data_IF_170238509395
#
_entry.id   IF_170238509395
#
_cell.length_a   1.000
_cell.length_b   1.000
_cell.length_c   1.000
_cell.angle_alpha   90.00
_cell.angle_beta   90.00
_cell.angle_gamma   90.00
#
_symmetry.space_group_name_H-M   'P 1'
#
loop_
_entity.id
_entity.type
_entity.pdbx_description
1 polymer ?
#
# COMPACT_ATOMS: atom_id res chain seq x y z
N UNK A 1 13.77 29.54 -23.71
CA UNK A 1 14.06 27.75 -23.76
C UNK A 1 14.79 27.58 -22.38
N UNK A 2 16.00 27.92 -22.05
CA UNK A 2 16.32 27.50 -20.58
C UNK A 2 15.46 27.30 -19.52
N UNK A 3 13.96 28.17 -19.46
CA UNK A 3 13.49 28.37 -18.41
C UNK A 3 12.47 26.41 -18.55
N UNK A 4 12.20 26.68 -20.14
CA UNK A 4 11.05 25.13 -20.13
C UNK A 4 11.75 24.02 -20.03
N UNK A 5 13.57 24.39 -20.29
CA UNK A 5 13.55 22.90 -19.55
C UNK A 5 14.31 22.72 -18.11
N UNK A 6 14.46 24.01 -17.08
CA UNK A 6 14.82 24.11 -16.05
C UNK A 6 13.15 23.34 -15.34
N UNK A 7 12.44 23.95 -15.92
CA UNK A 7 10.57 23.39 -15.50
C UNK A 7 10.87 22.11 -15.65
N UNK A 8 11.13 21.52 -16.86
CA UNK A 8 10.82 20.16 -17.23
C UNK A 8 12.17 18.97 -16.15
N UNK A 9 13.09 19.90 -16.20
CA UNK A 9 14.18 19.18 -14.91
C UNK A 9 13.18 18.92 -13.68
N UNK A 10 13.08 20.23 -13.21
CA UNK A 10 12.52 19.91 -11.67
C UNK A 10 10.81 19.16 -11.73
N UNK A 11 10.24 18.91 -12.43
CA UNK A 11 8.92 17.85 -12.98
C UNK A 11 9.85 16.39 -12.88
N UNK A 12 10.61 16.41 -13.34
CA UNK A 12 11.40 15.14 -13.56
C UNK A 12 11.92 14.85 -11.89
N UNK A 13 12.62 15.70 -11.59
CA UNK A 13 13.19 16.17 -10.28
C UNK A 13 11.94 15.50 -9.42
N UNK A 14 11.29 16.19 -9.11
CA UNK A 14 9.85 15.97 -8.20
C UNK A 14 9.24 14.53 -8.30
N UNK A 15 9.38 13.79 -9.92
CA UNK A 15 8.68 13.08 -9.98
C UNK A 15 10.01 11.52 -9.53
N UNK A 16 11.23 12.07 -9.10
CA UNK A 16 12.41 11.26 -8.77
C UNK A 16 12.94 11.48 -7.17
N UNK A 17 12.60 12.68 -6.64
CA UNK A 17 12.62 13.06 -5.37
C UNK A 17 11.79 11.79 -4.67
N UNK A 18 12.50 10.99 -4.38
CA UNK A 18 11.62 9.83 -2.88
C UNK A 18 12.04 10.70 -2.31
N UNK A 19 10.44 10.81 -1.31
CA UNK A 19 10.04 11.36 0.11
C UNK A 19 10.79 10.35 0.63
N UNK A 20 11.71 10.70 1.91
CA UNK A 20 12.61 9.50 2.84
C UNK A 20 11.12 9.12 3.50
N UNK A 21 10.31 9.65 3.80
CA UNK A 21 9.42 9.19 4.13
C UNK A 21 8.55 8.17 3.45
N UNK A 22 8.11 8.22 2.29
CA UNK A 22 7.20 7.40 1.37
C UNK A 22 8.64 5.84 1.33
N UNK A 23 9.77 5.96 0.69
CA UNK A 23 10.56 5.03 1.13
C UNK A 23 10.54 3.99 1.93
N UNK A 24 10.60 4.67 3.26
CA UNK A 24 10.61 3.98 4.45
C UNK A 24 9.00 3.36 4.61
N UNK A 25 7.96 4.00 4.57
CA UNK A 25 6.80 3.29 4.32
C UNK A 25 6.54 2.23 3.08
N UNK A 26 7.13 2.35 1.90
CA UNK A 26 7.51 1.33 0.99
C UNK A 26 7.85 -0.63 1.71
N UNK A 27 9.17 -0.01 2.48
CA UNK A 27 10.41 -0.93 2.84
C UNK A 27 9.17 -1.48 4.33
N UNK A 28 8.50 -0.47 4.80
CA UNK A 28 7.67 -1.37 6.50
C UNK A 28 6.25 -2.28 5.31
N UNK A 29 6.02 -1.51 4.12
CA UNK A 29 4.58 -2.84 3.49
C UNK A 29 5.18 -3.47 3.04
N UNK A 30 6.59 -3.80 2.45
CA UNK A 30 7.30 -4.62 2.23
C UNK A 30 7.68 -5.86 2.98
N UNK A 31 7.96 -5.55 4.06
CA UNK A 31 8.64 -6.24 5.13
C UNK A 31 7.26 -7.23 5.70
N UNK A 32 6.16 -6.35 5.92
CA UNK A 32 4.81 -6.61 6.67
C UNK A 32 4.49 -7.73 5.76
N UNK A 33 4.42 -7.76 4.20
CA UNK A 33 2.78 -8.36 3.49
C UNK A 33 4.71 -9.65 2.96
N UNK A 34 5.86 -9.18 3.06
CA UNK A 34 6.91 -10.77 2.69
C UNK A 34 6.81 -11.24 3.61
N UNK A 35 6.82 -11.07 5.15
CA UNK A 35 6.94 -11.92 6.20
C UNK A 35 5.51 -12.42 6.18
N UNK A 36 4.43 -12.03 6.07
CA UNK A 36 3.10 -12.60 6.30
C UNK A 36 3.32 -13.70 5.09
N UNK A 37 3.40 -13.71 3.73
CA UNK A 37 3.28 -14.27 2.66
C UNK A 37 4.20 -15.05 2.51
N UNK A 38 5.48 -15.28 3.20
CA UNK A 38 6.45 -16.48 3.73
C UNK A 38 5.61 -17.67 4.71
N UNK A 39 5.25 -17.07 5.60
CA UNK A 39 4.45 -17.78 7.21
C UNK A 39 2.95 -18.77 6.28
N UNK A 40 2.47 -17.35 5.36
CA UNK A 40 1.45 -18.42 4.66
C UNK A 40 1.68 -19.35 4.18
N UNK A 41 2.36 -19.30 3.08
CA UNK A 41 3.45 -20.20 2.11
C UNK A 41 3.73 -21.75 3.07
N UNK A 42 4.20 -21.50 4.16
CA UNK A 42 4.50 -22.22 5.45
C UNK A 42 3.63 -22.79 5.66
N UNK A 43 2.40 -22.41 5.64
CA UNK A 43 0.88 -23.14 6.25
C UNK A 43 0.77 -23.33 7.63
N UNK A 44 1.02 -22.14 7.66
CA UNK A 44 1.17 -21.80 9.53
C UNK A 44 -0.31 -21.98 10.33
N UNK A 45 0.29 -23.72 11.14
CA UNK A 45 -1.10 -23.86 11.61
C UNK A 45 -2.04 -22.65 12.62
N UNK A 46 -1.15 -22.10 13.55
CA UNK A 46 -2.07 -20.45 13.93
C UNK A 46 -3.01 -20.18 13.23
N UNK A 47 -3.09 -20.00 11.52
CA UNK A 47 -3.73 -19.23 10.91
C UNK A 47 -4.66 -19.92 10.79
N UNK A 48 -5.35 -21.41 10.64
CA UNK A 48 -6.18 -22.37 10.43
C UNK A 48 -7.58 -21.88 11.32
N UNK A 49 -7.69 -21.55 12.49
CA UNK A 49 -8.40 -21.04 13.16
C UNK A 49 -8.90 -19.31 12.99
N UNK A 50 -7.88 -18.91 11.98
CA UNK A 50 -8.87 -17.20 11.42
C UNK A 50 -9.28 -17.65 10.52
N UNK A 51 -8.80 -18.56 9.60
CA UNK A 51 -9.97 -18.79 8.27
C UNK A 51 -11.21 -19.66 8.57
N UNK A 52 -10.84 -20.68 9.38
CA UNK A 52 -12.25 -21.15 9.91
C UNK A 52 -13.05 -20.49 10.99
N UNK A 53 -12.85 -19.48 11.00
CA UNK A 53 -14.02 -18.19 11.74
C UNK A 53 -14.33 -17.52 11.18
N UNK A 54 -14.24 -17.25 10.08
CA UNK A 54 -14.74 -16.52 9.26
C UNK A 54 -15.79 -17.80 7.60
N UNK A 55 -15.86 -18.85 8.07
CA UNK A 55 -16.62 -20.14 7.46
C UNK A 55 -15.94 -20.61 6.58
N UNK A 56 -14.72 -20.98 6.75
CA UNK A 56 -13.64 -21.76 5.66
C UNK A 56 -13.97 -23.37 6.52
N UNK A 57 -13.69 -24.13 5.63
CA UNK A 57 -13.52 -25.77 6.34
C UNK A 57 -11.65 -25.71 6.47
N UNK A 58 -11.22 -26.68 7.57
CA UNK A 58 -9.90 -26.85 7.92
C UNK A 58 -9.29 -27.12 6.27
N UNK A 59 -9.87 -27.81 5.59
CA UNK A 59 -8.87 -28.44 4.33
C UNK A 59 -9.24 -27.18 3.48
N UNK A 60 -9.66 -26.10 3.45
CA UNK A 60 -10.26 -25.07 2.91
C UNK A 60 -9.10 -24.27 3.13
N UNK A 61 -8.81 -23.90 4.26
CA UNK A 61 -7.75 -23.03 4.89
C UNK A 61 -6.61 -23.41 4.55
N UNK A 62 -6.30 -24.34 4.39
CA UNK A 62 -4.89 -25.04 4.47
C UNK A 62 -4.56 -24.75 3.17
N UNK A 63 -5.59 -25.36 2.15
CA UNK A 63 -5.59 -25.11 0.45
C UNK A 63 -5.55 -23.78 0.12
N UNK A 64 -6.24 -21.89 0.55
CA UNK A 64 -5.87 -20.97 0.39
C UNK A 64 -4.94 -20.47 1.21
N UNK A 65 -4.01 -20.97 2.20
CA UNK A 65 -3.17 -20.39 2.75
C UNK A 65 -1.96 -19.99 1.92
N UNK A 66 -1.42 -21.06 1.13
CA UNK A 66 -0.15 -20.76 0.02
C UNK A 66 -0.85 -19.76 -1.32
N UNK A 67 -1.76 -19.19 -1.19
CA UNK A 67 -2.78 -18.62 -2.47
C UNK A 67 -2.22 -17.46 -1.94
N UNK A 68 -3.22 -16.90 -0.60
CA UNK A 68 -3.25 -15.66 0.20
C UNK A 68 -1.19 -15.59 0.24
N UNK A 69 -0.46 -16.68 0.65
CA UNK A 69 0.61 -16.20 1.03
C UNK A 69 1.75 -15.51 -0.71
N UNK A 70 1.10 -15.99 -1.39
CA UNK A 70 1.62 -15.92 -3.08
C UNK A 70 1.10 -14.67 -3.11
N UNK A 71 0.09 -13.94 -3.17
CA UNK A 71 -0.75 -12.70 -3.02
C UNK A 71 -0.10 -11.38 -1.95
N UNK A 72 0.30 -12.37 -0.82
CA UNK A 72 1.19 -11.31 -0.12
C UNK A 72 2.30 -10.99 -0.84
N UNK A 73 3.00 -11.67 -1.50
CA UNK A 73 4.29 -11.51 -2.34
C UNK A 73 4.33 -10.58 -2.68
N UNK A 74 3.26 -11.42 -3.94
CA UNK A 74 2.91 -9.88 -4.97
C UNK A 74 2.77 -7.86 -4.88
N UNK A 75 2.29 -7.90 -3.44
CA UNK A 75 1.81 -6.96 -2.53
C UNK A 75 3.09 -6.40 -2.24
N UNK A 76 3.69 -7.35 -1.93
CA UNK A 76 4.96 -6.57 -1.07
C UNK A 76 6.05 -6.30 -2.23
N UNK A 77 6.36 -6.75 -3.09
CA UNK A 77 7.42 -6.75 -3.87
C UNK A 77 6.58 -5.22 -5.16
N UNK A 78 5.56 -5.40 -5.17
CA UNK A 78 4.95 -4.46 -6.35
C UNK A 78 4.84 -2.88 -5.46
N UNK A 79 4.55 -3.19 -4.03
CA UNK A 79 4.76 -1.76 -3.17
C UNK A 79 5.77 -1.11 -2.84
N UNK A 80 7.23 -2.10 -3.11
CA UNK A 80 8.45 -1.69 -3.05
C UNK A 80 9.03 -1.13 -4.29
N UNK A 81 9.17 -1.47 -5.51
CA UNK A 81 9.10 -1.06 -6.43
C UNK A 81 7.87 0.30 -7.08
N UNK A 82 6.65 0.07 -7.57
CA UNK A 82 5.68 0.87 -7.91
C UNK A 82 4.66 0.60 -6.96
N UNK A 83 4.31 1.73 -5.79
CA UNK A 83 3.05 1.62 -5.30
C UNK A 83 1.91 1.88 -5.52
N UNK A 84 1.60 1.19 -6.60
CA UNK A 84 -0.22 1.03 -7.12
C UNK A 84 -1.22 1.74 -6.20
N UNK A 85 -1.85 2.55 -6.59
CA UNK A 85 -3.06 3.05 -5.97
C UNK A 85 -4.41 1.64 -5.80
N UNK A 86 -4.58 0.94 -6.19
CA UNK A 86 -5.39 -0.10 -6.28
C UNK A 86 -4.74 -1.34 -5.53
N UNK A 87 -3.28 -1.82 -5.96
CA UNK A 87 -2.64 -2.40 -4.63
C UNK A 87 -2.83 -1.79 -3.02
N UNK A 88 -2.47 -0.37 -3.07
CA UNK A 88 -2.19 -0.20 -2.17
C UNK A 88 -3.66 0.15 -1.06
N UNK A 89 -4.66 0.19 -2.07
CA UNK A 89 -6.12 0.17 -1.37
C UNK A 89 -6.46 -1.40 -0.63
N UNK A 90 -6.65 -2.32 -1.81
CA UNK A 90 -6.29 -3.69 -1.25
C UNK A 90 -5.22 -4.17 -0.25
N UNK A 91 -4.16 -3.63 -0.20
CA UNK A 91 -3.13 -3.78 0.89
C UNK A 91 -4.01 -3.12 2.61
N UNK A 92 -4.18 -2.26 2.33
CA UNK A 92 -5.16 -1.46 3.44
C UNK A 92 -6.42 -2.31 3.98
N UNK A 93 -7.35 -2.74 2.96
CA UNK A 93 -8.71 -3.66 3.63
C UNK A 93 -8.00 -4.74 4.00
N UNK A 94 -7.22 -5.69 3.09
CA UNK A 94 -6.64 -7.21 3.39
C UNK A 94 -6.04 -7.39 4.70
N UNK A 95 -5.41 -6.38 5.11
CA UNK A 95 -4.29 -6.22 6.48
C UNK A 95 -5.15 -6.06 7.20
N UNK A 96 -5.95 -4.89 7.11
CA UNK A 96 -7.14 -4.50 8.17
C UNK A 96 -8.21 -6.15 8.69
N UNK A 97 -8.71 -6.72 7.75
CA UNK A 97 -9.88 -7.59 7.79
C UNK A 97 -8.59 -8.82 8.35
N UNK A 98 -7.00 -9.26 8.07
CA UNK A 98 -6.91 -10.34 8.39
C UNK A 98 -6.31 -9.89 10.17
N UNK A 99 -6.00 -8.74 10.30
CA UNK A 99 -5.28 -8.68 11.68
C UNK A 99 -7.30 -8.47 12.46
N UNK A 100 -8.19 -7.77 12.16
CA UNK A 100 -9.80 -7.91 12.90
C UNK A 100 -10.04 -9.78 12.74
N UNK A 101 -9.62 -10.82 12.17
CA UNK A 101 -9.66 -11.79 12.33
C UNK A 101 -9.55 -12.35 12.89
N UNK A 102 -8.56 -11.84 14.13
CA UNK A 102 -7.85 -12.11 15.52
C UNK A 102 -9.05 -12.25 16.53
N UNK A 103 -9.11 -11.35 17.28
CA UNK A 103 -10.81 -10.96 17.91
C UNK A 103 -11.96 -11.99 17.22
N UNK A 104 -12.05 -12.01 16.15
CA UNK A 104 -13.30 -12.68 15.33
C UNK A 104 -13.16 -14.22 16.00
N UNK A 105 -11.44 -14.89 15.43
CA UNK A 105 -11.49 -16.51 15.84
C UNK A 105 -10.88 -16.47 17.45
N UNK A 106 -11.53 -15.52 18.47
CA UNK A 106 -11.46 -15.65 20.09
C UNK A 106 -9.71 -15.11 20.62
N UNK A 107 -9.17 -14.64 19.58
CA UNK A 107 -8.16 -14.28 20.48
C UNK A 107 -7.94 -13.05 21.30
N UNK A 108 -7.48 -12.16 21.73
CA UNK A 108 -7.37 -11.08 22.75
C UNK A 108 -7.69 -9.83 22.08
N UNK A 109 -8.67 -8.67 22.09
CA UNK A 109 -8.68 -7.78 20.69
C UNK A 109 -7.19 -6.89 20.73
N UNK A 110 -6.04 -7.02 22.03
CA UNK A 110 -4.95 -6.29 22.18
C UNK A 110 -4.01 -7.05 20.54
N UNK A 111 -4.67 -7.94 20.18
CA UNK A 111 -3.69 -8.78 18.90
C UNK A 111 -3.90 -8.26 17.88
N UNK A 112 -5.27 -7.46 17.38
CA UNK A 112 -5.66 -6.52 16.25
C UNK A 112 -5.02 -5.15 16.10
N UNK A 113 -4.86 -4.67 17.90
CA UNK A 113 -4.03 -3.46 18.12
C UNK A 113 -2.85 -3.56 17.72
N UNK A 114 -2.11 -4.27 18.36
CA UNK A 114 -0.62 -4.72 18.02
C UNK A 114 -0.17 -4.56 16.41
N UNK A 115 -1.05 -5.22 15.80
CA UNK A 115 -1.26 -5.31 14.04
C UNK A 115 -1.59 -4.07 13.54
N UNK A 116 -1.85 -3.06 14.27
CA UNK A 116 -2.40 -1.37 13.45
C UNK A 116 -1.10 -1.17 12.28
N UNK A 117 -0.31 -1.08 12.65
CA UNK A 117 0.87 -1.20 11.71
C UNK A 117 1.04 -2.00 10.43
N UNK A 118 0.11 -3.27 10.51
CA UNK A 118 0.33 -3.96 9.23
C UNK A 118 -0.93 -2.77 8.14
N UNK A 119 -1.86 -2.40 8.54
CA UNK A 119 -3.13 -1.54 7.58
C UNK A 119 -2.14 -0.19 7.60
N UNK A 120 -2.34 0.23 8.63
CA UNK A 120 -1.85 1.91 8.48
C UNK A 120 -0.34 1.95 7.73
N UNK A 121 0.48 1.37 7.63
CA UNK A 121 1.60 1.30 6.37
C UNK A 121 1.01 1.73 5.11
N UNK A 122 0.49 1.06 4.64
CA UNK A 122 -0.08 1.06 3.02
C UNK A 122 -0.95 2.26 3.21
N UNK A 123 -1.72 2.42 4.11
CA UNK A 123 -3.06 3.77 3.98
C UNK A 123 -2.02 5.11 4.00
N UNK A 124 -0.76 5.17 5.13
CA UNK A 124 0.20 6.12 4.60
C UNK A 124 0.86 6.34 3.38
N UNK A 125 1.11 4.99 2.71
CA UNK A 125 1.60 5.37 0.99
C UNK A 125 0.49 5.80 0.21
N UNK A 126 -0.90 5.52 0.30
CA UNK A 126 -2.21 5.56 -0.37
C UNK A 126 -2.32 7.46 -0.02
N UNK A 127 -1.88 7.65 1.02
CA UNK A 127 -2.50 9.28 1.64
C UNK A 127 -1.18 10.23 0.59
N UNK A 128 -0.17 9.69 1.05
CA UNK A 128 1.08 10.17 0.01
C UNK A 128 0.54 10.71 -1.21
N UNK A 129 0.44 9.22 -1.50
CA UNK A 129 0.21 8.90 -3.22
C UNK A 129 -0.93 10.03 -3.65
N UNK A 130 -2.07 10.12 -2.83
CA UNK A 130 -3.06 11.25 -3.06
C UNK A 130 -2.71 12.80 -3.07
N UNK A 131 -1.66 13.03 -2.30
CA UNK A 131 -1.55 14.31 -1.81
C UNK A 131 -0.45 15.07 -3.80
N UNK A 132 0.18 14.19 -3.86
CA UNK A 132 1.28 14.63 -5.01
C UNK A 132 0.23 14.38 -6.32
N UNK A 133 -0.69 14.33 -6.28
CA UNK A 133 -1.91 14.43 -7.27
C UNK A 133 -2.74 15.26 -7.47
N UNK A 134 -3.11 15.57 -6.45
CA UNK A 134 -4.33 16.64 -6.12
C UNK A 134 -3.58 18.22 -6.49
N UNK A 135 -2.27 18.25 -5.81
CA UNK A 135 -1.51 19.39 -5.94
C UNK A 135 -1.00 19.64 -7.42
N UNK A 136 -0.87 18.45 -8.01
CA UNK A 136 -0.59 18.53 -9.37
C UNK A 136 -1.47 19.12 -10.59
N UNK A 137 -2.94 18.82 -9.96
CA UNK A 137 -3.82 18.86 -10.76
C UNK A 137 -4.55 20.26 -10.80
N UNK A 138 -4.62 20.98 -9.58
CA UNK A 138 -4.84 22.19 -9.24
C UNK A 138 -3.92 23.08 -10.00
N UNK A 139 -2.17 22.55 -10.18
CA UNK A 139 -1.31 23.63 -10.94
C UNK A 139 -1.76 23.54 -12.38
N UNK A 140 -2.10 22.65 -12.60
CA UNK A 140 -2.91 22.44 -13.78
C UNK A 140 -3.98 23.49 -14.43
N UNK A 141 -4.72 23.30 -13.65
CA UNK A 141 -6.18 24.02 -13.92
C UNK A 141 -5.64 25.71 -14.17
N UNK A 142 -4.80 26.08 -12.35
CA UNK A 142 -4.32 27.18 -12.64
C UNK A 142 -3.82 27.79 -13.77
N UNK A 143 -2.42 26.94 -14.25
CA UNK A 143 -1.97 27.28 -16.12
C UNK A 143 -3.06 27.31 -16.68
N UNK A 144 -3.96 26.47 -17.08
CA UNK A 144 -4.92 26.88 -17.93
C UNK A 144 -6.35 27.72 -17.64
N UNK A 145 -6.24 28.71 -17.00
CA UNK A 145 -7.06 29.55 -16.39
C UNK A 145 -5.93 31.02 -16.47
N UNK A 146 -5.06 30.79 -16.40
CA UNK A 146 -3.95 32.29 -16.30
C UNK A 146 -4.28 32.72 -17.99
N UNK A 147 -4.39 34.20 -17.82
CA UNK A 147 -4.69 35.17 -19.29
C UNK A 147 -3.74 34.91 -20.47
N UNK A 148 -4.11 35.25 -21.02
CA UNK A 148 -3.17 34.53 -22.72
C UNK A 148 -2.27 35.48 -22.52
N UNK A 149 -1.49 37.01 -21.57
CA UNK A 149 -0.69 37.54 -22.49
C UNK A 149 0.65 36.87 -21.55
N UNK A 150 0.21 36.40 -20.80
CA UNK A 150 1.66 35.45 -20.09
C UNK A 150 1.80 34.10 -21.05
N UNK A 151 1.41 33.77 -22.13
CA UNK A 151 1.30 32.12 -22.62
C UNK A 151 2.63 32.67 -23.76
N UNK A 152 3.13 33.76 -24.41
CA UNK A 152 3.68 34.28 -25.47
C UNK A 152 5.02 34.95 -25.50
N UNK A 153 5.73 35.10 -24.11
CA UNK A 153 6.93 35.56 -23.85
C UNK A 153 7.69 34.68 -22.88
#
# INVERSE_FOLDING_TARGET
MKQKIRKFKKEIQDVFQKNPLELIARIGVFGTFLGHGIVAIGVNPKWIPLLTSVGFSVDQAIFLMPIIGAMDIIIAVTTLIYPMRGILVWAVIWAFLTALSRPISGEPFVDFVERAANWCLPLTLLLMSYQSQTTRSFLRLIKKTAPIKERLS
#
